data_IF_871429466743
#
_entry.id   IF_871429466743
#
_cell.length_a   1.000
_cell.length_b   1.000
_cell.length_c   1.000
_cell.angle_alpha   90.00
_cell.angle_beta   90.00
_cell.angle_gamma   90.00
#
_symmetry.space_group_name_H-M   'P 1'
#
loop_
_entity.id
_entity.type
_entity.pdbx_description
1 polymer ?
#
# COMPACT_ATOMS: atom_id res chain seq x y z
N UNK A 1 -41.43 -31.11 66.33
CA UNK A 1 -41.49 -29.72 66.10
C UNK A 1 -39.54 -29.47 66.28
N UNK A 2 -38.99 -29.68 65.13
CA UNK A 2 -37.58 -29.93 65.28
C UNK A 2 -36.92 -28.08 64.72
N UNK A 3 -36.29 -27.14 65.36
CA UNK A 3 -36.19 -26.14 64.35
C UNK A 3 -34.93 -26.57 63.88
N UNK A 4 -34.48 -26.79 62.42
CA UNK A 4 -33.59 -27.03 62.19
C UNK A 4 -32.57 -25.47 61.56
N UNK A 5 -31.95 -25.59 63.02
CA UNK A 5 -31.22 -23.46 62.88
C UNK A 5 -29.96 -24.50 62.24
N UNK A 6 -29.60 -23.80 60.78
CA UNK A 6 -28.46 -24.17 60.27
C UNK A 6 -27.62 -23.06 60.81
N UNK A 7 -26.10 -23.61 61.28
CA UNK A 7 -25.04 -22.73 61.78
C UNK A 7 -24.72 -21.37 60.95
N UNK A 8 -24.74 -19.87 61.05
CA UNK A 8 -24.33 -18.69 61.08
C UNK A 8 -22.89 -18.78 60.14
N UNK A 9 -22.03 -19.64 60.68
CA UNK A 9 -20.45 -19.96 60.54
C UNK A 9 -20.15 -20.04 59.08
N UNK A 10 -21.53 -21.15 58.42
CA UNK A 10 -21.16 -21.41 56.96
C UNK A 10 -21.19 -20.76 56.14
N UNK A 11 -21.52 -19.32 55.93
CA UNK A 11 -21.74 -18.18 54.97
C UNK A 11 -20.27 -17.10 55.51
N UNK A 12 -19.45 -17.64 56.38
CA UNK A 12 -18.63 -16.62 57.18
C UNK A 12 -17.16 -17.54 56.10
N UNK A 13 -17.31 -18.63 56.13
CA UNK A 13 -16.01 -19.30 55.33
C UNK A 13 -15.83 -18.97 53.70
N UNK A 14 -17.13 -18.34 53.06
CA UNK A 14 -16.64 -18.30 51.85
C UNK A 14 -16.41 -16.60 51.85
N UNK A 15 -16.46 -15.84 53.23
CA UNK A 15 -15.57 -14.67 52.84
C UNK A 15 -13.75 -14.82 52.91
N UNK A 16 -13.73 -16.18 53.67
CA UNK A 16 -12.35 -16.54 53.33
C UNK A 16 -11.39 -16.18 51.55
N UNK A 17 -12.17 -16.47 51.40
CA UNK A 17 -11.68 -17.06 49.44
C UNK A 17 -10.80 -15.81 48.97
N UNK A 18 -10.82 -14.68 49.54
CA UNK A 18 -9.16 -13.81 49.53
C UNK A 18 -8.21 -14.01 49.73
N UNK A 19 -8.49 -14.88 51.10
CA UNK A 19 -6.75 -15.32 51.47
C UNK A 19 -6.24 -16.12 50.29
N UNK A 20 -7.17 -17.01 50.01
CA UNK A 20 -6.54 -17.94 48.41
C UNK A 20 -5.20 -17.02 47.63
N UNK A 21 -5.76 -15.79 47.56
CA UNK A 21 -5.29 -15.12 46.89
C UNK A 21 -4.18 -14.62 46.71
N UNK A 22 -3.82 -14.63 48.27
CA UNK A 22 -2.34 -14.26 48.86
C UNK A 22 -1.44 -15.27 48.58
N UNK A 23 -1.68 -16.43 48.44
CA UNK A 23 -0.37 -17.61 48.86
C UNK A 23 -0.02 -18.03 47.08
N UNK A 24 0.77 -17.85 47.44
CA UNK A 24 1.83 -18.15 46.08
C UNK A 24 1.41 -19.39 45.40
N UNK A 25 1.69 -19.93 44.27
CA UNK A 25 2.21 -20.93 43.46
C UNK A 25 3.37 -21.78 44.52
N UNK A 26 2.75 -23.06 44.99
CA UNK A 26 3.80 -23.81 45.79
C UNK A 26 4.55 -24.48 44.98
N UNK A 27 6.26 -23.98 44.50
CA UNK A 27 7.45 -24.93 43.49
C UNK A 27 7.59 -26.06 44.27
N UNK A 28 7.93 -27.44 43.73
CA UNK A 28 8.53 -28.51 44.15
C UNK A 28 10.17 -27.61 43.93
N UNK A 29 10.57 -28.00 44.87
CA UNK A 29 12.33 -27.72 44.72
C UNK A 29 13.39 -29.07 43.98
N UNK A 30 12.43 -29.99 44.27
CA UNK A 30 13.09 -31.39 43.62
C UNK A 30 13.05 -31.09 41.63
N UNK A 31 11.31 -31.06 41.96
CA UNK A 31 11.40 -31.40 40.44
C UNK A 31 10.62 -30.01 39.59
N UNK A 32 10.79 -29.31 39.85
CA UNK A 32 10.12 -27.78 39.57
C UNK A 32 9.25 -27.77 39.79
N UNK A 33 8.22 -28.72 39.75
CA UNK A 33 6.67 -28.59 38.99
C UNK A 33 5.85 -27.74 40.23
N UNK A 34 4.86 -26.38 39.60
CA UNK A 34 4.14 -25.55 40.19
C UNK A 34 3.10 -26.24 40.84
N UNK A 35 2.79 -26.39 41.90
CA UNK A 35 1.43 -26.59 42.26
C UNK A 35 0.51 -24.96 42.35
N UNK A 36 -0.31 -25.42 41.91
CA UNK A 36 -1.42 -24.50 42.16
C UNK A 36 -2.92 -24.92 43.02
N UNK A 37 -3.45 -24.46 44.34
CA UNK A 37 -4.60 -25.19 44.82
C UNK A 37 -5.73 -24.95 43.69
N UNK A 38 -6.91 -25.99 43.86
CA UNK A 38 -7.82 -25.77 42.54
C UNK A 38 -8.69 -24.35 42.22
N UNK A 39 -8.80 -23.95 43.84
CA UNK A 39 -9.43 -22.62 44.12
C UNK A 39 -8.75 -21.18 42.96
N UNK A 40 -7.36 -21.13 43.49
CA UNK A 40 -6.57 -20.30 42.62
C UNK A 40 -6.69 -20.27 41.44
N UNK A 41 -6.68 -21.65 40.75
CA UNK A 41 -7.09 -21.69 39.15
C UNK A 41 -8.53 -21.20 38.82
N UNK A 42 -9.29 -21.15 39.79
CA UNK A 42 -10.30 -20.66 39.39
C UNK A 42 -10.16 -19.71 39.63
N UNK A 43 -9.92 -18.48 40.19
CA UNK A 43 -9.41 -17.56 40.69
C UNK A 43 -8.47 -16.95 39.47
N UNK A 44 -7.42 -17.53 38.92
CA UNK A 44 -6.57 -16.80 37.77
C UNK A 44 -7.44 -16.76 36.53
N UNK A 45 -8.29 -18.09 36.26
CA UNK A 45 -9.33 -18.03 35.44
C UNK A 45 -9.86 -16.95 35.39
N UNK A 46 -10.68 -16.62 36.20
CA UNK A 46 -11.79 -15.11 36.11
C UNK A 46 -10.62 -14.02 36.14
N UNK A 47 -9.60 -14.15 36.88
CA UNK A 47 -8.83 -12.80 36.67
C UNK A 47 -8.20 -12.69 34.61
N UNK A 48 -7.99 -13.74 34.13
CA UNK A 48 -7.63 -13.81 32.48
C UNK A 48 -8.99 -13.60 32.06
N UNK A 49 -10.51 -13.81 32.66
CA UNK A 49 -10.96 -13.52 31.94
C UNK A 49 -11.39 -11.92 32.15
N UNK A 50 -11.32 -11.39 33.49
CA UNK A 50 -11.73 -10.18 33.36
C UNK A 50 -10.54 -8.90 32.88
N UNK A 51 -8.95 -9.67 32.75
CA UNK A 51 -8.65 -8.47 32.09
C UNK A 51 -8.26 -8.83 30.45
N UNK A 52 -9.69 -10.00 30.17
CA UNK A 52 -9.88 -9.87 28.68
C UNK A 52 -10.91 -9.12 28.19
N UNK A 53 -11.01 -8.39 28.31
CA UNK A 53 -11.45 -7.16 26.78
C UNK A 53 -11.37 -7.27 25.87
N UNK A 54 -12.09 -8.20 25.16
CA UNK A 54 -12.28 -8.81 23.73
C UNK A 54 -11.18 -8.12 23.00
N UNK A 55 -10.32 -8.74 22.68
CA UNK A 55 -8.87 -7.57 21.71
C UNK A 55 -10.37 -7.32 20.69
N UNK A 56 -10.08 -6.02 20.61
CA UNK A 56 -10.85 -5.63 19.17
C UNK A 56 -9.95 -6.54 18.20
N UNK A 57 -10.90 -7.43 17.95
CA UNK A 57 -10.67 -8.41 16.27
C UNK A 57 -10.76 -7.35 15.22
N UNK A 58 -11.01 -6.38 15.49
CA UNK A 58 -10.82 -5.53 14.29
C UNK A 58 -9.74 -5.02 13.56
N UNK A 59 -8.81 -5.77 12.36
CA UNK A 59 -8.15 -4.79 11.69
C UNK A 59 -8.27 -3.74 10.76
N UNK A 60 -8.55 -2.86 11.39
CA UNK A 60 -8.57 -1.50 10.75
C UNK A 60 -8.00 -1.34 9.54
N UNK A 61 -8.76 -1.15 7.85
CA UNK A 61 -7.41 -0.64 7.11
C UNK A 61 -8.01 1.07 6.77
N UNK A 62 -7.21 2.05 6.83
CA UNK A 62 -7.40 3.20 6.77
C UNK A 62 -7.25 3.71 5.45
N UNK A 63 -7.85 4.49 5.22
CA UNK A 63 -7.86 5.04 3.38
C UNK A 63 -6.46 6.22 3.02
N UNK A 64 -6.78 6.86 4.54
CA UNK A 64 -5.44 7.48 4.56
C UNK A 64 -4.52 7.83 5.43
N UNK A 65 -3.27 7.99 5.30
CA UNK A 65 -1.93 7.73 6.23
C UNK A 65 -2.02 8.65 7.78
N UNK A 66 -3.17 9.90 7.60
CA UNK A 66 -2.96 10.70 8.77
C UNK A 66 -3.95 9.93 9.71
N UNK A 67 -5.18 9.41 9.08
CA UNK A 67 -6.38 8.19 10.03
C UNK A 67 -5.15 7.02 10.78
N UNK A 68 -4.65 6.73 9.69
CA UNK A 68 -3.74 5.51 10.74
C UNK A 68 -2.55 6.55 11.11
N UNK A 69 -2.31 7.06 11.69
CA UNK A 69 -1.00 8.01 12.28
C UNK A 69 -1.92 8.23 13.28
N UNK A 70 -3.01 9.32 13.33
CA UNK A 70 -4.20 9.25 14.34
C UNK A 70 -4.44 7.86 15.61
N UNK A 71 -4.77 6.66 14.63
CA UNK A 71 -4.99 5.87 15.51
C UNK A 71 -3.57 4.96 16.08
N UNK A 72 -3.09 4.95 15.32
CA UNK A 72 -1.24 4.52 15.82
C UNK A 72 -0.86 5.55 17.23
N UNK A 73 -1.40 6.79 17.17
CA UNK A 73 -0.69 7.39 18.15
C UNK A 73 -1.76 7.62 19.64
N UNK A 74 -3.16 7.45 19.62
CA UNK A 74 -3.97 6.51 20.15
C UNK A 74 -3.78 5.91 21.15
N UNK A 75 -3.65 4.67 20.18
CA UNK A 75 -3.60 3.05 20.83
C UNK A 75 -2.17 2.25 21.29
N UNK A 76 -1.24 2.96 20.20
CA UNK A 76 0.26 1.99 20.12
C UNK A 76 0.57 3.02 21.28
N UNK A 77 1.70 1.95 22.18
CA UNK A 77 2.83 2.05 22.93
C UNK A 77 3.74 1.89 22.19
N UNK A 78 4.84 3.04 22.32
CA UNK A 78 6.38 2.67 21.00
C UNK A 78 7.02 1.73 21.71
N UNK A 79 7.06 1.22 23.27
CA UNK A 79 7.66 0.49 23.64
C UNK A 79 7.05 -1.08 23.68
N UNK A 80 5.64 -1.68 23.22
CA UNK A 80 4.86 -2.55 23.13
C UNK A 80 4.26 -2.72 21.36
N UNK A 81 4.51 -1.79 21.02
CA UNK A 81 4.40 -1.95 19.77
C UNK A 81 5.31 -2.45 18.37
N UNK A 82 4.97 -2.84 16.84
CA UNK A 82 5.66 -3.10 16.14
C UNK A 82 5.36 -2.48 15.23
N UNK A 83 5.84 -1.12 14.24
CA UNK A 83 5.42 -0.54 12.89
C UNK A 83 6.30 -1.11 12.04
N UNK A 84 5.77 -1.73 10.82
CA UNK A 84 6.45 -1.87 9.67
C UNK A 84 5.62 -1.11 8.33
N UNK A 85 6.33 -1.59 7.30
CA UNK A 85 6.26 -0.45 5.80
C UNK A 85 6.64 -1.86 5.02
N UNK A 86 6.28 -1.68 3.83
CA UNK A 86 6.55 -2.43 2.58
C UNK A 86 6.22 -1.34 1.74
N UNK A 87 6.56 -2.17 0.13
CA UNK A 87 5.78 -1.36 -1.50
C UNK A 87 4.60 -1.43 -1.43
N UNK A 88 3.61 -1.86 -0.50
CA UNK A 88 2.38 -2.26 -0.60
C UNK A 88 1.66 -1.49 0.77
N UNK A 89 2.14 -1.09 1.84
CA UNK A 89 1.17 -0.86 3.24
C UNK A 89 2.68 -0.30 4.02
N UNK A 90 1.96 0.48 4.82
CA UNK A 90 2.03 0.65 6.55
C UNK A 90 1.72 0.22 7.55
N UNK A 91 2.07 -0.78 8.52
CA UNK A 91 1.37 -1.88 8.98
C UNK A 91 1.53 -1.33 10.66
N UNK A 92 0.79 -1.58 11.64
CA UNK A 92 1.16 -1.31 12.70
C UNK A 92 0.52 -2.55 13.65
N UNK A 93 1.26 -3.36 14.66
CA UNK A 93 0.63 -4.46 15.77
C UNK A 93 0.67 -3.36 16.88
N UNK A 94 -0.08 -3.25 17.42
CA UNK A 94 -0.55 -2.65 18.74
C UNK A 94 0.32 -3.68 20.06
N UNK A 95 -0.19 -4.69 19.66
CA UNK A 95 -0.76 -5.51 21.13
C UNK A 95 1.01 -6.99 20.84
N UNK A 96 2.59 -6.33 20.26
CA UNK A 96 3.44 -6.72 19.70
C UNK A 96 4.06 -7.48 20.83
N UNK A 97 4.33 -6.44 22.04
CA UNK A 97 4.74 -7.60 23.58
C UNK A 97 3.09 -7.20 24.47
N UNK A 98 3.44 -8.04 24.98
CA UNK A 98 2.42 -7.55 26.22
C UNK A 98 2.54 -7.09 27.22
N UNK A 99 3.72 -6.48 27.29
CA UNK A 99 3.95 -5.19 28.35
C UNK A 99 4.59 -4.45 28.22
N UNK A 100 4.55 -4.03 28.53
CA UNK A 100 5.78 -2.23 28.25
C UNK A 100 6.97 -2.54 29.51
N UNK A 101 8.07 -2.58 28.23
CA UNK A 101 9.67 -2.83 29.23
C UNK A 101 9.78 -4.41 29.30
N UNK A 102 8.97 -5.19 29.05
CA UNK A 102 9.40 -6.85 28.86
C UNK A 102 9.32 -6.90 27.37
N UNK A 103 10.04 -7.88 27.50
CA UNK A 103 10.38 -8.48 25.85
C UNK A 103 9.24 -10.09 26.06
N UNK A 104 8.09 -10.12 26.03
CA UNK A 104 7.20 -11.05 26.47
C UNK A 104 6.14 -11.14 25.37
N UNK A 105 5.93 -11.90 24.20
CA UNK A 105 5.37 -12.02 23.17
C UNK A 105 3.82 -11.69 23.32
N UNK A 106 3.27 -10.57 22.99
CA UNK A 106 1.95 -10.17 22.78
C UNK A 106 0.92 -11.33 22.26
N UNK A 107 -0.15 -10.66 21.64
CA UNK A 107 -0.98 -11.90 21.08
C UNK A 107 -0.96 -11.35 19.76
N UNK A 108 -0.36 -10.22 19.23
CA UNK A 108 -0.35 -9.96 17.93
C UNK A 108 -1.82 -9.83 16.88
N UNK A 109 -3.15 -9.43 18.10
CA UNK A 109 -4.44 -9.71 17.65
C UNK A 109 -4.67 -8.17 17.31
N UNK A 110 -4.38 -7.06 17.79
CA UNK A 110 -4.76 -5.80 17.49
C UNK A 110 -3.59 -5.08 16.60
N UNK A 111 -3.94 -5.12 15.58
CA UNK A 111 -3.61 -4.47 14.42
C UNK A 111 -4.39 -3.62 13.69
N UNK A 112 -3.26 -2.56 12.88
CA UNK A 112 -4.06 -1.43 11.85
C UNK A 112 -2.96 -1.55 10.68
N UNK A 113 -3.60 -1.34 10.01
CA UNK A 113 -3.38 -0.84 8.03
C UNK A 113 -3.44 -0.13 7.14
N UNK A 114 -2.95 0.52 6.88
CA UNK A 114 -2.96 1.79 5.55
C UNK A 114 -2.16 0.94 4.48
N UNK A 115 -3.13 0.78 3.36
CA UNK A 115 -2.51 0.19 2.25
C UNK A 115 -2.40 1.66 1.31
N UNK A 116 -1.29 1.22 0.35
CA UNK A 116 -1.36 2.87 -0.69
C UNK A 116 -2.26 2.29 -1.67
N UNK A 117 -2.96 2.96 -2.26
CA UNK A 117 -4.08 2.63 -2.87
C UNK A 117 -3.84 3.56 -4.04
N UNK A 118 -2.92 2.66 -5.08
CA UNK A 118 -2.52 3.81 -6.79
C UNK A 118 -3.90 4.01 -7.24
N UNK A 119 -3.41 5.47 -8.10
CA UNK A 119 -4.32 6.15 -8.50
C UNK A 119 -5.19 5.17 -9.28
N UNK A 120 -6.33 5.87 -10.06
CA UNK A 120 -6.86 5.63 -11.75
C UNK A 120 -6.20 5.53 -12.58
N UNK A 121 -5.34 7.25 -12.76
CA UNK A 121 -4.31 7.60 -13.75
C UNK A 121 -3.19 6.51 -13.68
N UNK A 122 -2.67 6.24 -12.37
CA UNK A 122 -1.54 5.21 -12.75
C UNK A 122 -1.81 4.02 -13.42
N UNK A 123 -3.13 3.41 -12.42
CA UNK A 123 -3.25 2.04 -12.99
C UNK A 123 -3.62 2.28 -14.84
N UNK A 124 -4.42 3.28 -15.13
CA UNK A 124 -4.95 3.17 -16.66
C UNK A 124 -3.15 3.25 -17.02
N UNK A 125 -2.53 4.27 -16.96
CA UNK A 125 -0.98 4.43 -17.57
C UNK A 125 -0.23 3.09 -17.36
N UNK A 126 -0.25 2.28 -16.55
CA UNK A 126 0.33 0.93 -16.43
C UNK A 126 0.05 -0.07 -17.50
N UNK A 127 -1.65 -0.13 -17.42
CA UNK A 127 -2.26 -0.91 -18.66
C UNK A 127 -2.11 -0.60 -19.78
N UNK A 128 -1.84 0.51 -20.28
CA UNK A 128 -1.84 1.28 -21.26
C UNK A 128 -0.37 1.53 -21.80
N UNK A 129 0.59 1.99 -20.82
CA UNK A 129 1.88 1.58 -21.56
C UNK A 129 2.72 0.43 -20.78
N UNK A 130 2.17 -0.51 -21.24
CA UNK A 130 3.04 -1.47 -20.31
C UNK A 130 3.89 -2.51 -21.37
N UNK A 131 4.35 -1.76 -22.86
CA UNK A 131 5.10 -2.32 -23.92
C UNK A 131 4.11 -2.86 -24.85
N UNK A 132 2.76 -3.15 -24.82
CA UNK A 132 2.46 -4.17 -25.66
C UNK A 132 2.23 -2.98 -26.75
N UNK A 133 1.87 -3.97 -28.01
CA UNK A 133 1.57 -3.00 -28.95
C UNK A 133 -0.27 -2.37 -29.26
N UNK A 134 -0.23 -1.00 -29.62
CA UNK A 134 -1.99 -0.68 -29.43
C UNK A 134 -1.49 -0.46 -31.36
N UNK A 135 -2.94 -0.58 -31.85
CA UNK A 135 -3.40 0.07 -33.07
C UNK A 135 -3.08 0.96 -33.17
N UNK A 136 -2.98 1.71 -34.08
CA UNK A 136 -2.80 3.63 -34.51
C UNK A 136 -4.64 3.78 -34.02
N UNK A 137 -5.21 3.89 -33.83
CA UNK A 137 -6.91 4.22 -33.98
C UNK A 137 -6.78 4.14 -32.45
N UNK A 138 -6.64 2.97 -31.55
CA UNK A 138 -6.37 2.78 -30.38
C UNK A 138 -5.63 4.01 -29.77
N UNK A 139 -4.79 3.64 -30.39
CA UNK A 139 -3.81 4.50 -29.01
C UNK A 139 -4.14 6.07 -29.50
N UNK A 140 -5.01 6.32 -30.23
CA UNK A 140 -4.99 8.13 -30.51
C UNK A 140 -6.08 8.11 -29.52
N UNK A 141 -6.78 7.03 -29.34
CA UNK A 141 -8.48 7.55 -28.52
C UNK A 141 -8.03 7.31 -27.11
N UNK A 142 -7.24 6.14 -26.99
CA UNK A 142 -6.68 6.03 -25.17
C UNK A 142 -5.74 7.48 -24.67
N UNK A 143 -4.72 8.30 -25.82
CA UNK A 143 -4.16 9.55 -25.59
C UNK A 143 -5.27 10.74 -25.67
N UNK A 144 -6.10 10.44 -25.67
CA UNK A 144 -6.91 11.70 -26.43
C UNK A 144 -8.02 11.90 -25.00
N UNK A 145 -8.28 10.39 -24.21
CA UNK A 145 -9.31 9.86 -23.22
C UNK A 145 -8.01 10.51 -22.06
N UNK A 146 -6.67 10.31 -22.40
CA UNK A 146 -5.63 10.79 -21.11
C UNK A 146 -4.63 12.34 -21.11
N UNK A 147 -5.65 13.06 -22.21
CA UNK A 147 -5.09 14.52 -22.93
C UNK A 147 -4.29 15.31 -21.78
N UNK A 148 -4.68 14.79 -20.29
CA UNK A 148 -4.98 15.99 -19.24
C UNK A 148 -3.30 15.87 -18.37
N UNK A 149 -3.59 14.12 -18.93
CA UNK A 149 -2.33 13.77 -17.92
C UNK A 149 -0.77 13.97 -18.74
N UNK A 150 -0.85 14.60 -20.21
CA UNK A 150 0.66 14.48 -20.82
C UNK A 150 0.55 15.66 -20.95
N UNK A 151 2.38 16.17 -20.42
CA UNK A 151 2.63 17.45 -20.18
C UNK A 151 3.32 17.98 -21.29
N UNK A 152 4.69 17.12 -21.99
CA UNK A 152 5.46 17.51 -23.01
C UNK A 152 5.27 16.01 -24.11
N UNK A 153 5.18 16.73 -25.56
CA UNK A 153 3.70 17.53 -25.76
C UNK A 153 2.69 17.43 -24.94
N UNK A 154 2.65 18.86 -25.28
CA UNK A 154 0.85 18.80 -24.90
C UNK A 154 -0.10 17.74 -25.37
N UNK A 155 -0.95 16.70 -24.75
CA UNK A 155 -1.81 15.56 -25.28
C UNK A 155 -2.70 15.73 -26.52
N UNK A 156 -3.15 17.00 -26.64
CA UNK A 156 -3.70 17.13 -27.82
C UNK A 156 -3.24 16.93 -29.22
N UNK A 157 -1.45 17.90 -28.61
CA UNK A 157 -0.53 17.68 -30.08
C UNK A 157 -0.47 16.62 -30.40
N UNK A 158 0.12 15.63 -29.48
CA UNK A 158 0.55 14.15 -29.49
C UNK A 158 -0.45 13.35 -30.39
N UNK A 159 -1.55 13.51 -29.74
CA UNK A 159 -2.75 12.81 -30.41
C UNK A 159 -3.15 13.33 -32.10
N UNK A 160 -2.91 14.75 -31.94
CA UNK A 160 -3.01 15.18 -33.49
C UNK A 160 -1.85 14.47 -34.59
N UNK A 161 -0.55 14.92 -33.91
CA UNK A 161 0.68 14.08 -34.48
C UNK A 161 0.46 12.37 -34.74
N UNK A 162 -0.05 11.68 -34.12
CA UNK A 162 -0.33 10.35 -34.02
C UNK A 162 -1.64 10.37 -35.34
N UNK A 163 -2.35 11.22 -34.96
CA UNK A 163 -3.53 11.02 -36.36
C UNK A 163 -2.81 11.33 -37.99
N UNK A 164 -2.22 12.33 -37.74
CA UNK A 164 -1.54 12.59 -38.92
C UNK A 164 -0.52 11.41 -39.59
N UNK A 165 0.19 10.52 -38.73
CA UNK A 165 0.53 9.22 -39.64
C UNK A 165 -0.49 8.24 -40.02
N UNK A 166 -1.68 7.88 -39.29
CA UNK A 166 -3.13 7.30 -39.91
C UNK A 166 -3.42 7.76 -41.26
N UNK A 167 -2.85 9.11 -41.92
CA UNK A 167 -3.51 9.23 -43.10
C UNK A 167 -1.77 8.60 -44.10
N UNK A 168 -1.24 8.43 -43.84
CA UNK A 168 0.44 8.48 -44.57
C UNK A 168 0.69 6.96 -44.47
N UNK A 169 0.50 6.31 -43.43
CA UNK A 169 1.34 4.65 -43.81
C UNK A 169 0.20 4.09 -44.76
N UNK A 170 -1.19 4.55 -45.06
CA UNK A 170 -1.89 3.81 -46.50
C UNK A 170 -0.79 4.46 -47.86
N UNK A 171 -0.11 5.32 -47.79
CA UNK A 171 0.29 6.11 -48.96
C UNK A 171 1.26 5.44 -49.13
N UNK A 172 2.62 5.65 -48.26
CA UNK A 172 4.34 5.20 -48.59
C UNK A 172 4.41 5.78 -47.46
N UNK A 173 5.12 5.01 -46.60
CA UNK A 173 5.91 5.16 -45.09
C UNK A 173 7.07 4.69 -45.15
N UNK A 174 8.14 5.75 -45.28
CA UNK A 174 9.39 5.40 -44.89
C UNK A 174 9.43 6.13 -43.47
N UNK A 175 10.00 5.43 -42.08
CA UNK A 175 10.10 5.94 -41.30
C UNK A 175 11.59 5.42 -40.59
N UNK A 176 12.27 6.40 -40.81
CA UNK A 176 14.15 6.99 -39.93
C UNK A 176 13.72 7.13 -38.56
N UNK A 177 14.07 5.96 -38.05
CA UNK A 177 15.02 6.43 -36.28
C UNK A 177 15.96 7.36 -36.12
N UNK A 178 15.66 8.59 -35.83
CA UNK A 178 17.22 9.20 -35.40
C UNK A 178 18.12 8.54 -34.36
N UNK A 179 19.43 9.51 -34.45
CA UNK A 179 20.07 8.99 -33.18
C UNK A 179 19.24 9.54 -31.33
N UNK A 180 18.85 10.68 -31.82
CA UNK A 180 18.13 11.39 -30.76
C UNK A 180 16.89 11.09 -30.40
N UNK A 181 16.81 9.52 -30.77
CA UNK A 181 15.40 8.62 -30.51
C UNK A 181 14.16 9.47 -30.82
N UNK A 182 14.21 10.65 -32.24
CA UNK A 182 12.99 10.85 -32.36
C UNK A 182 12.81 10.40 -34.05
N UNK A 183 11.51 9.93 -34.02
CA UNK A 183 11.06 9.56 -35.68
C UNK A 183 10.68 10.14 -36.42
N UNK A 184 11.53 10.47 -37.13
CA UNK A 184 10.98 11.23 -38.86
C UNK A 184 10.54 10.53 -39.76
N UNK A 185 9.05 10.76 -39.80
CA UNK A 185 8.30 10.47 -40.95
C UNK A 185 7.63 11.51 -41.94
N UNK A 186 8.33 10.80 -42.89
CA UNK A 186 7.90 11.78 -44.21
C UNK A 186 6.60 11.29 -45.32
N UNK A 187 6.08 12.42 -45.31
CA UNK A 187 4.07 11.97 -46.32
C UNK A 187 4.63 12.62 -47.52
N UNK A 188 4.00 12.07 -48.44
CA UNK A 188 3.86 11.99 -49.48
C UNK A 188 2.12 11.98 -50.07
N UNK A 189 1.70 13.11 -49.57
CA UNK A 189 0.11 12.60 -49.99
C UNK A 189 -0.24 13.71 -51.38
N UNK A 190 -0.54 13.48 -52.36
CA UNK A 190 -0.30 14.08 -53.90
C UNK A 190 0.33 14.89 -53.75
N UNK A 191 0.94 14.81 -55.28
CA UNK A 191 2.17 15.51 -55.45
C UNK A 191 2.91 17.12 -55.50
N UNK A 192 1.54 17.37 -54.54
CA UNK A 192 1.75 18.99 -53.71
C UNK A 192 2.13 18.97 -52.54
N UNK A 193 2.11 18.17 -51.36
CA UNK A 193 2.39 18.60 -50.04
C UNK A 193 3.10 17.32 -49.51
N UNK A 194 4.65 18.06 -49.06
CA UNK A 194 5.10 17.08 -48.62
C UNK A 194 5.20 17.43 -47.21
N UNK A 195 4.70 17.06 -45.84
CA UNK A 195 4.53 17.46 -44.93
C UNK A 195 6.09 16.03 -44.10
N UNK A 196 6.97 16.79 -43.60
CA UNK A 196 7.40 16.30 -42.43
C UNK A 196 7.26 16.53 -40.93
N UNK A 197 6.57 15.34 -39.95
CA UNK A 197 6.47 15.53 -38.61
C UNK A 197 7.73 14.58 -38.27
N UNK A 198 7.68 14.95 -36.86
CA UNK A 198 8.81 15.02 -36.04
C UNK A 198 7.87 14.32 -34.67
N UNK A 199 8.03 12.78 -34.89
CA UNK A 199 7.23 12.12 -33.27
C UNK A 199 8.09 12.10 -32.33
N UNK A 200 8.03 12.46 -31.27
CA UNK A 200 8.90 12.92 -30.27
C UNK A 200 8.99 11.10 -29.91
N UNK A 201 10.15 10.29 -29.80
CA UNK A 201 10.41 8.97 -29.22
C UNK A 201 10.14 9.23 -27.07
N UNK A 202 10.00 10.03 -26.60
CA UNK A 202 9.65 10.24 -25.36
C UNK A 202 8.64 11.17 -25.12
N UNK A 203 7.93 10.93 -24.35
CA UNK A 203 7.31 12.21 -23.77
C UNK A 203 7.22 12.28 -21.90
N UNK A 204 5.95 12.95 -21.67
CA UNK A 204 6.52 13.45 -20.25
C UNK A 204 4.74 13.46 -19.93
N UNK A 205 4.25 12.46 -19.03
CA UNK A 205 3.08 12.63 -18.32
C UNK A 205 3.26 13.19 -16.53
N UNK A 206 2.27 13.65 -16.16
CA UNK A 206 2.31 14.25 -14.62
C UNK A 206 0.60 13.43 -13.81
N UNK A 207 1.38 12.59 -13.24
CA UNK A 207 -0.15 11.85 -12.98
C UNK A 207 0.45 11.62 -11.50
N UNK A 208 -1.08 11.26 -10.55
CA UNK A 208 -0.67 11.23 -8.89
C UNK A 208 -0.43 9.54 -8.65
N UNK A 209 0.53 9.29 -8.17
CA UNK A 209 0.88 8.01 -8.18
C UNK A 209 0.04 7.09 -7.21
N UNK A 210 -0.78 7.79 -5.86
CA UNK A 210 -1.92 7.08 -4.97
C UNK A 210 -2.76 8.24 -5.30
N UNK A 211 -4.09 7.76 -4.63
CA UNK A 211 -5.36 8.25 -5.12
C UNK A 211 -5.76 10.08 -4.54
N UNK A 212 -4.57 10.02 -3.06
CA UNK A 212 -4.80 11.09 -2.61
C UNK A 212 -3.35 11.90 -2.57
N UNK A 213 -2.95 12.18 -4.09
CA UNK A 213 -1.31 13.16 -3.83
C UNK A 213 -1.30 13.60 -5.02
N UNK A 214 0.00 14.54 -5.11
CA UNK A 214 0.21 15.52 -6.19
C UNK A 214 0.57 14.82 -7.23
N UNK A 215 0.78 15.01 -8.65
CA UNK A 215 1.32 14.33 -9.92
C UNK A 215 2.57 14.38 -9.88
N UNK A 216 3.03 13.36 -9.93
CA UNK A 216 4.48 12.58 -10.66
C UNK A 216 5.17 12.50 -11.85
N UNK A 217 5.90 13.40 -12.44
CA UNK A 217 6.55 12.96 -13.45
C UNK A 217 6.98 11.76 -13.99
N UNK A 218 6.27 11.12 -14.86
CA UNK A 218 6.72 9.91 -15.31
C UNK A 218 7.40 10.03 -17.03
N UNK A 219 8.30 9.46 -17.37
CA UNK A 219 8.38 9.48 -18.56
C UNK A 219 8.03 8.12 -19.70
N UNK A 220 7.41 8.41 -20.69
CA UNK A 220 6.60 7.33 -21.39
C UNK A 220 7.40 7.50 -23.08
N UNK A 221 8.30 6.28 -22.80
CA UNK A 221 8.70 6.05 -24.32
C UNK A 221 8.06 5.31 -25.66
N UNK A 222 7.80 6.38 -26.44
CA UNK A 222 7.13 5.78 -27.65
C UNK A 222 7.80 4.29 -28.22
N UNK A 223 7.63 3.90 -29.03
CA UNK A 223 8.07 3.20 -30.17
C UNK A 223 7.21 2.73 -31.55
N UNK A 224 7.49 3.08 -32.62
CA UNK A 224 6.79 2.96 -33.95
C UNK A 224 7.11 1.68 -34.30
N UNK A 225 6.50 0.86 -35.18
CA UNK A 225 6.49 -0.55 -35.73
C UNK A 225 5.82 -0.76 -36.72
N UNK A 226 6.05 -1.09 -37.56
CA UNK A 226 5.11 -1.81 -39.06
C UNK A 226 4.81 -2.98 -38.96
N UNK A 227 3.87 -3.77 -38.67
CA UNK A 227 3.93 -5.08 -38.93
C UNK A 227 3.85 -5.84 -40.45
N UNK A 228 3.70 -7.23 -40.64
CA UNK A 228 4.18 -7.94 -42.02
C UNK A 228 3.22 -7.30 -42.89
N UNK A 229 1.94 -6.70 -41.94
CA UNK A 229 0.55 -6.84 -42.52
C UNK A 229 0.40 -5.19 -43.12
N UNK A 230 1.63 -4.36 -43.21
CA UNK A 230 1.62 -3.29 -43.49
C UNK A 230 0.94 -2.01 -42.14
N UNK A 231 0.24 -2.71 -41.27
CA UNK A 231 0.11 -1.92 -40.12
C UNK A 231 0.63 -1.04 -38.90
N UNK A 232 0.47 -0.41 -38.76
CA UNK A 232 1.68 0.22 -37.79
C UNK A 232 0.95 -0.10 -35.90
N UNK A 233 1.88 -0.48 -35.63
CA UNK A 233 2.02 -0.66 -34.26
C UNK A 233 2.79 0.23 -33.61
N UNK A 234 1.82 0.77 -32.33
CA UNK A 234 2.35 1.72 -31.59
C UNK A 234 2.42 1.37 -30.28
N UNK A 235 3.76 0.99 -29.23
CA UNK A 235 4.30 0.87 -28.07
C UNK A 235 4.85 1.94 -27.05
N UNK A 236 4.02 1.94 -25.87
CA UNK A 236 4.42 2.97 -24.87
C UNK A 236 4.79 2.20 -23.86
N UNK A 237 5.75 2.90 -23.15
CA UNK A 237 6.57 1.59 -22.02
C UNK A 237 6.96 3.11 -21.38
N UNK A 238 7.27 2.64 -19.90
CA UNK A 238 7.45 3.65 -18.78
C UNK A 238 8.56 3.59 -18.34
N UNK A 239 9.60 4.54 -18.52
CA UNK A 239 10.89 4.23 -18.23
C UNK A 239 11.30 4.51 -16.75
N UNK A 240 10.94 5.10 -15.69
CA UNK A 240 11.56 5.50 -14.95
C UNK A 240 9.81 5.37 -13.61
N UNK A 241 9.28 4.68 -13.97
CA UNK A 241 7.57 4.32 -13.20
C UNK A 241 8.01 3.86 -11.92
N UNK A 242 8.92 2.82 -11.87
CA UNK A 242 9.36 2.03 -10.30
C UNK A 242 10.06 2.76 -9.18
N UNK A 243 11.37 3.67 -9.93
CA UNK A 243 11.77 4.91 -9.24
C UNK A 243 10.80 5.71 -8.69
N UNK A 244 9.91 6.55 -9.44
CA UNK A 244 8.73 7.32 -9.24
C UNK A 244 7.69 6.35 -8.11
N UNK A 245 7.48 5.19 -8.34
CA UNK A 245 6.52 4.67 -7.48
C UNK A 245 7.31 4.19 -6.08
N UNK A 246 8.74 4.11 -5.69
CA UNK A 246 9.85 4.15 -4.59
C UNK A 246 9.82 5.09 -4.19
N UNK A 247 9.74 6.35 -4.88
CA UNK A 247 10.07 7.32 -4.28
C UNK A 247 8.31 8.08 -3.39
N UNK A 248 7.62 8.18 -4.06
CA UNK A 248 6.57 8.12 -3.71
C UNK A 248 6.44 7.39 -2.47
N UNK A 249 6.30 6.02 -2.31
CA UNK A 249 6.06 5.53 -1.07
C UNK A 249 7.23 5.95 0.11
N UNK A 250 8.10 6.38 -0.34
CA UNK A 250 9.28 6.24 0.85
C UNK A 250 8.89 7.92 1.47
N UNK A 251 8.49 8.97 0.56
CA UNK A 251 7.76 10.07 1.03
C UNK A 251 6.21 9.53 1.94
N UNK A 252 5.21 8.95 1.67
CA UNK A 252 4.39 8.87 2.50
C UNK A 252 4.83 8.23 4.36
N UNK A 253 6.01 7.61 4.13
CA UNK A 253 6.42 6.55 4.55
C UNK A 253 6.99 7.56 5.88
N UNK A 254 8.02 8.40 5.02
CA UNK A 254 8.77 9.71 6.07
C UNK A 254 7.28 10.71 6.30
N UNK A 255 6.23 10.60 6.12
CA UNK A 255 5.27 11.73 6.32
C UNK A 255 5.12 10.81 7.75
N UNK A 256 4.32 9.82 7.43
CA UNK A 256 4.24 9.10 8.83
C UNK A 256 5.57 8.69 10.19
N UNK A 257 6.06 8.62 9.36
CA UNK A 257 7.47 8.69 10.87
C UNK A 257 7.48 10.48 11.49
N UNK A 258 7.67 11.38 10.11
CA UNK A 258 7.35 12.76 10.86
C UNK A 258 6.03 12.90 12.28
N UNK A 259 5.32 12.84 11.65
CA UNK A 259 3.86 12.61 12.46
C UNK A 259 3.62 11.67 13.71
N UNK A 260 4.16 10.39 13.61
CA UNK A 260 4.47 10.04 14.75
C UNK A 260 5.28 10.55 15.98
N UNK A 261 6.64 10.93 15.23
CA UNK A 261 7.27 11.41 15.89
C UNK A 261 8.64 10.32 16.38
N UNK A 262 9.81 10.41 16.86
CA UNK A 262 10.97 10.15 17.04
C UNK A 262 10.95 8.55 17.83
N UNK A 263 9.94 8.88 18.85
CA UNK A 263 9.59 7.52 19.87
C UNK A 263 9.09 6.23 19.36
N UNK A 264 8.70 6.70 17.70
CA UNK A 264 7.98 5.41 17.14
C UNK A 264 9.18 4.91 15.99
N UNK A 265 9.67 3.85 15.92
CA UNK A 265 10.32 3.18 14.74
C UNK A 265 9.60 2.28 13.88
N UNK A 266 9.51 2.79 12.04
CA UNK A 266 8.84 2.34 11.46
C UNK A 266 10.00 1.60 10.76
N UNK A 267 9.63 0.29 10.92
CA UNK A 267 10.93 -0.94 10.19
C UNK A 267 10.58 -1.28 9.13
N UNK A 268 11.08 -1.57 7.91
CA UNK A 268 10.76 -2.05 6.57
C UNK A 268 11.02 -3.48 6.91
N UNK A 269 9.89 -4.09 6.33
CA UNK A 269 9.25 -5.35 5.88
C UNK A 269 9.94 -6.02 4.23
N UNK A 270 10.02 -7.27 4.87
CA UNK A 270 10.15 -7.70 3.35
C UNK A 270 8.64 -7.77 2.54
N UNK A 271 9.37 -7.58 1.00
CA UNK A 271 7.94 -7.56 0.53
C UNK A 271 7.19 -8.70 -0.42
#
# INVERSE_FOLDING_TARGET
MTENTYPAEEQSQDAAAPHILVSPAWTDPKTGAVYVHKDLRQVVECWAQEEHISPVEAVPNFGDVDSWVAYVRRFARPESSLLLWNSRYVHAIIDYHARTGEVIPGRCSWEATHTFPLSRQWKTWEKFASGQAHGQREAVEALEDMADDIREPAGADLAALLRLLRSHVQASASTELRPDGTSAVSFSRDERVTGTGDIPGQFVIAIPVFTSGEPWEVKVRLRLSVGTDGKLGLRFSRLNADAVLDTAIAERVQAARDALGEQYTILRAAG
#
